data_IF_509883113171
#
_entry.id   IF_509883113171
#
_cell.length_a   1.000
_cell.length_b   1.000
_cell.length_c   1.000
_cell.angle_alpha   90.00
_cell.angle_beta   90.00
_cell.angle_gamma   90.00
#
_symmetry.space_group_name_H-M   'P 1'
#
loop_
_entity.id
_entity.type
_entity.pdbx_description
1 polymer ?
#
# COMPACT_ATOMS: atom_id res chain seq x y z
N UNK A 1 5.53 11.39 -5.60
CA UNK A 1 6.64 10.93 -5.14
C UNK A 1 8.10 9.82 -5.51
N UNK A 2 8.97 9.83 -5.60
CA UNK A 2 9.91 9.19 -5.76
C UNK A 2 10.73 8.43 -5.08
N UNK A 3 10.44 7.17 -3.96
CA UNK A 3 11.69 6.86 -2.81
C UNK A 3 12.58 5.91 -3.75
N UNK A 4 14.03 6.00 -3.30
CA UNK A 4 14.61 4.81 -3.87
C UNK A 4 14.28 3.57 -2.63
N UNK A 5 14.39 2.43 -3.52
CA UNK A 5 13.66 1.16 -2.84
C UNK A 5 14.41 0.15 -1.68
N UNK A 6 16.17 0.37 -1.75
CA UNK A 6 16.87 0.08 -1.62
C UNK A 6 17.50 0.83 0.17
N UNK A 7 17.39 2.30 -0.15
CA UNK A 7 17.63 2.89 0.70
C UNK A 7 16.51 4.04 1.74
N UNK A 8 15.67 3.90 1.22
CA UNK A 8 14.56 4.68 1.36
C UNK A 8 14.45 6.39 1.39
N UNK A 9 15.28 6.58 0.90
CA UNK A 9 15.81 7.81 0.15
C UNK A 9 14.83 8.52 -0.57
N UNK A 10 14.25 9.89 -0.69
CA UNK A 10 13.16 10.45 -1.42
C UNK A 10 14.33 11.26 -2.76
N UNK A 11 14.16 10.06 -3.68
CA UNK A 11 14.82 11.06 -5.23
C UNK A 11 14.26 12.15 -5.61
N UNK A 12 13.03 12.35 -5.33
CA UNK A 12 11.74 13.54 -6.12
C UNK A 12 10.80 13.86 -5.60
N UNK A 13 10.30 14.84 -5.39
CA UNK A 13 9.27 15.06 -5.63
C UNK A 13 8.22 16.20 -6.77
N UNK A 14 7.16 15.92 -6.71
CA UNK A 14 6.37 16.03 -8.14
C UNK A 14 5.66 17.43 -7.54
N UNK A 15 5.11 18.35 -7.25
CA UNK A 15 4.32 19.33 -7.62
C UNK A 15 3.16 19.15 -8.97
N UNK A 16 2.32 19.89 -8.03
CA UNK A 16 1.27 20.35 -9.58
C UNK A 16 1.82 21.78 -10.25
N UNK A 17 1.68 21.31 -11.95
CA UNK A 17 1.90 22.56 -12.46
C UNK A 17 1.41 23.77 -12.18
N UNK A 18 2.61 25.17 -12.94
CA UNK A 18 1.95 26.19 -12.69
C UNK A 18 1.88 26.89 -11.25
N UNK A 19 2.83 26.56 -10.34
CA UNK A 19 2.47 27.09 -8.78
C UNK A 19 2.88 28.23 -8.86
N UNK A 20 2.43 29.15 -8.24
CA UNK A 20 2.85 30.79 -8.06
C UNK A 20 3.42 30.62 -6.71
N UNK A 21 3.88 30.93 -5.85
CA UNK A 21 4.07 31.38 -4.48
C UNK A 21 5.49 30.06 -4.00
N UNK A 22 6.35 30.95 -3.32
CA UNK A 22 6.98 30.57 -2.39
C UNK A 22 7.01 29.00 -1.60
N UNK A 23 5.39 29.23 -0.59
CA UNK A 23 5.42 28.58 0.19
C UNK A 23 3.66 27.85 -0.49
N UNK A 24 4.17 26.82 -0.76
CA UNK A 24 2.76 26.01 -1.54
C UNK A 24 2.50 24.86 -0.46
N UNK A 25 1.00 24.37 -0.59
CA UNK A 25 0.68 23.03 -0.11
C UNK A 25 1.68 22.22 -0.59
N UNK A 26 2.11 21.09 -0.18
CA UNK A 26 3.20 20.00 -1.11
C UNK A 26 1.86 18.84 -0.77
N UNK A 27 1.70 18.66 -2.41
CA UNK A 27 0.11 17.62 -2.29
C UNK A 27 1.09 15.48 -2.57
N UNK A 28 2.59 15.92 -2.35
CA UNK A 28 2.99 14.35 -2.28
C UNK A 28 2.94 14.24 -1.01
N UNK A 29 3.33 15.42 0.21
CA UNK A 29 3.71 15.25 1.71
C UNK A 29 2.69 15.31 2.39
N UNK A 30 1.73 16.49 2.37
CA UNK A 30 0.76 17.19 3.06
C UNK A 30 -0.63 16.73 2.46
N UNK A 31 -1.12 16.13 1.87
CA UNK A 31 -2.27 15.82 1.59
C UNK A 31 -1.79 13.85 1.79
N UNK A 32 -3.67 13.52 2.39
CA UNK A 32 -4.91 12.49 2.76
C UNK A 32 -5.45 12.22 1.68
N UNK A 33 -5.04 11.34 0.54
CA UNK A 33 -6.50 11.51 -0.32
C UNK A 33 -6.64 9.77 -0.33
N UNK A 34 -7.83 8.84 -0.75
CA UNK A 34 -7.94 7.70 -0.74
C UNK A 34 -7.42 7.06 -1.93
N UNK A 35 -6.86 5.89 -1.57
CA UNK A 35 -5.33 5.44 -2.22
C UNK A 35 -6.09 4.64 -3.25
N UNK A 36 -7.62 4.16 -3.55
CA UNK A 36 -8.28 3.52 -4.55
C UNK A 36 -7.48 1.75 -4.72
N UNK A 37 -7.36 1.31 -6.12
CA UNK A 37 -7.35 -0.01 -6.28
C UNK A 37 -5.47 -0.06 -5.78
N UNK A 38 -4.51 0.86 -5.61
CA UNK A 38 -3.25 0.80 -5.11
C UNK A 38 -3.56 0.26 -3.79
N UNK A 39 -4.98 -0.07 -2.64
CA UNK A 39 -5.02 -0.29 -1.38
C UNK A 39 -4.81 -2.40 -2.07
N UNK A 40 -5.38 -2.67 -3.29
CA UNK A 40 -5.09 -4.11 -2.88
C UNK A 40 -4.01 -5.01 -3.10
N UNK A 41 -2.84 -4.36 -3.05
CA UNK A 41 -1.14 -5.34 -2.84
C UNK A 41 -1.02 -5.21 -1.41
N UNK A 42 -2.01 -3.96 -1.05
CA UNK A 42 -1.07 -3.61 0.63
C UNK A 42 -2.31 -4.18 1.63
N UNK A 43 -3.54 -4.22 1.26
CA UNK A 43 -4.59 -4.46 2.64
C UNK A 43 -5.18 -6.05 2.05
N UNK A 44 -4.72 -6.46 0.77
CA UNK A 44 -5.57 -7.96 0.58
C UNK A 44 -4.40 -8.39 0.49
N UNK A 45 -3.78 -9.08 -0.77
CA UNK A 45 -2.76 -9.87 -1.25
C UNK A 45 -1.91 -10.03 -0.60
N UNK A 46 -0.98 -8.98 -0.16
CA UNK A 46 0.17 -9.25 0.36
C UNK A 46 -0.23 -9.63 1.67
N UNK A 47 -1.12 -9.26 2.76
CA UNK A 47 -1.21 -9.78 3.93
C UNK A 47 -2.02 -11.56 3.70
N UNK A 48 -2.58 -11.72 2.70
CA UNK A 48 -3.10 -13.24 2.36
C UNK A 48 -2.21 -13.95 1.69
N UNK A 49 -1.13 -13.44 1.17
CA UNK A 49 0.28 -14.53 0.65
C UNK A 49 1.02 -14.67 2.26
N UNK A 50 1.46 -13.62 2.64
CA UNK A 50 1.98 -13.38 4.07
C UNK A 50 1.09 -14.57 5.15
N UNK A 51 -0.05 -14.14 5.33
CA UNK A 51 -0.44 -14.91 6.33
C UNK A 51 -1.59 -16.28 6.29
N UNK A 52 -1.83 -15.94 4.96
CA UNK A 52 -2.95 -17.36 4.81
C UNK A 52 -1.72 -18.44 4.10
N UNK A 53 -1.17 -18.14 3.70
CA UNK A 53 -0.48 -18.88 2.66
C UNK A 53 -0.96 -19.08 1.36
N UNK A 54 -1.74 -18.27 0.75
CA UNK A 54 -2.16 -18.19 -0.67
C UNK A 54 -1.40 -18.07 -1.96
N UNK A 55 -1.54 -18.30 -2.93
CA UNK A 55 -0.68 -18.16 -4.20
C UNK A 55 -1.06 -17.36 -5.03
N UNK A 56 -0.30 -16.94 -6.12
CA UNK A 56 -0.86 -16.04 -7.45
C UNK A 56 -1.89 -16.99 -7.84
N UNK A 57 -1.57 -18.51 -7.90
CA UNK A 57 -2.01 -19.63 -8.32
C UNK A 57 -3.31 -20.05 -7.93
N UNK A 58 -3.78 -19.19 -6.80
CA UNK A 58 -4.65 -19.81 -6.01
C UNK A 58 -5.86 -19.25 -6.44
N UNK A 59 -7.02 -19.93 -6.78
CA UNK A 59 -8.42 -19.59 -7.50
C UNK A 59 -9.17 -19.06 -6.57
N UNK A 60 -10.00 -17.97 -6.90
CA UNK A 60 -10.64 -17.03 -5.80
C UNK A 60 -12.03 -16.85 -7.39
N UNK A 61 -13.32 -17.11 -5.97
CA UNK A 61 -14.77 -17.05 -7.18
C UNK A 61 -14.74 -15.08 -7.46
N UNK A 62 -15.30 -14.46 -8.49
CA UNK A 62 -15.39 -13.72 -9.08
C UNK A 62 -16.75 -13.62 -9.57
N UNK A 63 -17.65 -13.56 -8.18
CA UNK A 63 -18.95 -13.60 -8.59
C UNK A 63 -19.93 -11.95 -7.75
N UNK A 64 -20.99 -12.07 -7.99
CA UNK A 64 -21.72 -11.20 -6.68
C UNK A 64 -21.44 -11.34 -5.60
N UNK A 65 -21.15 -10.46 -4.59
CA UNK A 65 -20.75 -10.53 -3.51
C UNK A 65 -21.22 -8.90 -2.73
N UNK A 66 -20.87 -9.27 -1.48
CA UNK A 66 -21.26 -7.92 -0.82
C UNK A 66 -20.29 -7.75 0.77
N UNK A 67 -20.16 -6.32 0.87
CA UNK A 67 -20.21 -6.35 2.68
C UNK A 67 -20.21 -7.20 3.54
N UNK A 68 -20.01 -7.38 4.56
CA UNK A 68 -20.56 -7.23 5.88
C UNK A 68 -21.66 -6.79 6.30
N UNK A 69 -22.05 -5.69 5.62
CA UNK A 69 -23.05 -4.82 6.13
C UNK A 69 -24.45 -5.24 4.91
N UNK A 70 -24.20 -6.02 4.09
CA UNK A 70 -25.06 -6.31 3.23
C UNK A 70 -24.88 -5.41 1.73
N UNK A 71 -24.14 -4.57 2.05
CA UNK A 71 -24.04 -3.28 0.67
C UNK A 71 -23.33 -4.27 -0.42
N UNK A 72 -24.12 -4.56 -1.65
CA UNK A 72 -23.06 -5.34 -2.53
C UNK A 72 -22.10 -4.49 -2.95
N UNK A 73 -20.84 -5.12 -3.86
CA UNK A 73 -19.53 -4.65 -4.19
C UNK A 73 -20.02 -5.46 -5.76
N UNK A 74 -19.68 -4.12 -6.63
CA UNK A 74 -19.11 -4.59 -8.04
C UNK A 74 -17.81 -4.30 -8.28
N UNK A 75 -17.51 -5.03 -9.32
CA UNK A 75 -16.04 -4.65 -10.31
C UNK A 75 -16.57 -3.58 -11.09
N UNK A 76 -15.62 -3.01 -11.39
CA UNK A 76 -15.54 -1.27 -11.97
C UNK A 76 -15.73 -1.57 -13.19
N UNK A 77 -16.26 -2.56 -14.48
CA UNK A 77 -16.72 -3.14 -15.15
C UNK A 77 -18.46 -3.33 -15.12
N UNK A 78 -18.80 -3.50 -13.81
CA UNK A 78 -20.12 -4.58 -13.93
C UNK A 78 -19.94 -5.67 -14.28
N UNK A 79 -19.05 -6.36 -14.50
CA UNK A 79 -19.03 -7.80 -15.00
C UNK A 79 -18.15 -8.77 -13.78
N UNK A 80 -18.65 -10.12 -13.79
CA UNK A 80 -18.04 -10.98 -13.08
C UNK A 80 -17.69 -12.37 -14.06
N UNK A 81 -16.40 -12.65 -14.03
CA UNK A 81 -15.53 -13.57 -14.55
C UNK A 81 -15.70 -14.68 -13.86
N UNK A 82 -16.24 -15.60 -12.80
CA UNK A 82 -16.22 -16.65 -12.27
C UNK A 82 -15.14 -17.25 -11.66
N UNK A 83 -14.99 -17.75 -11.63
CA UNK A 83 -13.35 -18.78 -11.36
C UNK A 83 -12.21 -17.72 -12.07
N UNK A 84 -11.35 -17.50 -11.01
CA UNK A 84 -10.30 -16.83 -11.65
C UNK A 84 -8.66 -17.12 -10.70
N UNK A 85 -7.80 -16.54 -10.95
CA UNK A 85 -7.09 -16.50 -9.96
C UNK A 85 -6.22 -15.49 -8.84
N UNK A 86 -5.57 -15.79 -7.73
CA UNK A 86 -5.05 -14.02 -7.51
C UNK A 86 -4.34 -13.10 -8.41
N UNK A 87 -3.35 -13.76 -9.77
CA UNK A 87 -2.80 -12.98 -10.09
C UNK A 87 -3.89 -12.25 -10.95
N UNK A 88 -4.71 -13.24 -11.90
CA UNK A 88 -5.91 -12.69 -12.64
C UNK A 88 -6.17 -11.63 -12.19
N UNK A 89 -6.79 -12.14 -10.86
CA UNK A 89 -7.38 -10.87 -10.04
C UNK A 89 -6.88 -9.76 -9.90
N UNK A 90 -6.00 -9.43 -9.12
CA UNK A 90 -4.63 -7.94 -8.96
C UNK A 90 -4.56 -7.73 -10.44
N UNK A 91 -4.51 -8.65 -11.26
CA UNK A 91 -3.69 -7.76 -12.75
C UNK A 91 -4.90 -6.75 -13.57
N UNK A 92 -6.04 -7.87 -13.62
CA UNK A 92 -7.18 -6.92 -13.48
C UNK A 92 -7.92 -5.82 -12.63
N UNK A 93 -7.47 -5.79 -11.87
CA UNK A 93 -7.73 -4.81 -10.56
C UNK A 93 -9.43 -5.39 -9.94
N UNK A 94 -9.97 -6.64 -9.99
CA UNK A 94 -10.77 -6.89 -10.19
C UNK A 94 -11.64 -6.41 -7.85
N UNK A 95 -12.75 -6.01 -8.50
CA UNK A 95 -13.47 -5.28 -6.56
C UNK A 95 -13.73 -6.89 -5.68
N UNK A 96 -13.75 -7.56 -6.69
CA UNK A 96 -14.83 -8.14 -5.16
C UNK A 96 -14.02 -9.37 -5.06
N UNK A 97 -12.91 -10.36 -5.77
CA UNK A 97 -12.14 -10.61 -5.18
C UNK A 97 -11.20 -10.45 -4.62
N UNK A 98 -10.54 -9.06 -4.23
CA UNK A 98 -9.75 -7.82 -3.19
C UNK A 98 -10.90 -8.17 -2.07
N UNK A 99 -12.44 -7.58 -2.15
CA UNK A 99 -12.60 -7.48 -1.01
C UNK A 99 -13.25 -8.96 -0.20
N UNK A 100 -13.28 -10.01 -0.72
CA UNK A 100 -13.26 -11.65 -0.17
C UNK A 100 -11.85 -12.00 -0.10
N UNK A 101 -11.08 -11.15 -0.28
CA UNK A 101 -9.48 -11.81 -0.31
C UNK A 101 -9.24 -10.57 1.39
N UNK A 102 -9.63 -9.58 1.32
CA UNK A 102 -9.89 -9.20 2.72
C UNK A 102 -10.91 -9.52 4.05
N UNK A 103 -11.78 -10.17 3.34
CA UNK A 103 -12.71 -10.60 4.34
C UNK A 103 -11.92 -12.26 4.86
N UNK A 104 -11.23 -12.91 3.88
CA UNK A 104 -10.69 -14.28 4.30
C UNK A 104 -9.39 -14.18 5.53
N UNK A 105 -9.12 -12.61 5.82
CA UNK A 105 -8.09 -12.34 7.00
C UNK A 105 -8.49 -11.93 7.93
N UNK A 106 -7.75 -12.28 9.24
CA UNK A 106 -7.77 -11.19 10.44
C UNK A 106 -7.62 -10.31 10.56
N UNK A 107 -8.42 -9.14 10.91
CA UNK A 107 -8.42 -8.25 10.53
C UNK A 107 -7.02 -7.52 11.07
N UNK A 108 -6.72 -8.01 12.46
CA UNK A 108 -5.73 -7.73 12.95
C UNK A 108 -4.53 -7.90 12.32
N UNK A 109 -4.21 -9.16 11.52
CA UNK A 109 -3.44 -9.40 10.52
C UNK A 109 -2.87 -8.25 9.21
N UNK A 110 -4.01 -7.51 8.66
CA UNK A 110 -4.15 -6.79 7.77
C UNK A 110 -3.77 -5.43 8.63
N UNK A 111 -3.98 -4.85 10.14
CA UNK A 111 -3.67 -3.71 10.64
C UNK A 111 -1.72 -3.63 10.95
N UNK A 112 -1.71 -5.07 11.12
CA UNK A 112 -0.24 -5.21 11.34
C UNK A 112 0.67 -4.93 10.42
N UNK A 113 0.16 -5.73 8.86
CA UNK A 113 1.07 -5.50 7.80
C UNK A 113 0.82 -4.24 7.58
N UNK A 114 -0.36 -3.36 7.35
CA UNK A 114 -0.21 -2.15 6.93
C UNK A 114 0.63 -0.75 7.47
N UNK A 115 0.43 -0.99 8.99
CA UNK A 115 1.13 -0.08 9.70
C UNK A 115 2.71 -0.48 10.12
N UNK A 116 2.63 -1.47 9.18
CA UNK A 116 4.57 -1.57 9.54
C UNK A 116 4.82 -1.50 8.15
N UNK A 117 3.82 -1.16 6.97
CA UNK A 117 4.67 -0.60 5.90
C UNK A 117 4.30 0.47 5.79
N UNK A 118 4.61 1.56 7.36
CA UNK A 118 3.93 3.24 7.39
C UNK A 118 3.33 3.69 7.15
N UNK A 119 1.92 2.99 6.89
CA UNK A 119 0.39 3.43 6.69
C UNK A 119 -0.44 3.77 7.45
N UNK A 120 -1.46 4.29 7.53
CA UNK A 120 -2.11 5.43 9.23
C UNK A 120 -3.38 4.66 8.64
N UNK A 121 -4.28 3.54 8.34
CA UNK A 121 -5.62 2.53 7.98
C UNK A 121 -6.24 3.40 9.27
N UNK A 122 -7.35 4.21 8.49
CA UNK A 122 -8.51 4.09 9.49
C UNK A 122 -9.17 3.06 10.79
N UNK A 123 -9.13 3.31 11.93
CA UNK A 123 -9.19 2.15 12.75
C UNK A 123 -10.29 3.02 13.81
N UNK A 124 -11.51 1.98 13.90
CA UNK A 124 -12.71 2.60 14.77
C UNK A 124 -13.23 0.77 15.56
N UNK A 125 -13.22 1.04 16.77
CA UNK A 125 -13.12 -0.44 17.60
C UNK A 125 -11.87 -0.96 17.50
N UNK A 126 -10.89 -1.07 17.11
CA UNK A 126 -9.60 -1.46 16.76
C UNK A 126 -9.60 -2.07 15.68
N UNK A 127 -10.34 -2.54 14.82
CA UNK A 127 -10.38 -2.48 13.59
C UNK A 127 -10.45 -1.99 12.18
N UNK A 128 -9.85 -2.54 10.75
CA UNK A 128 -10.12 -1.29 10.03
C UNK A 128 -11.65 -2.08 8.83
N UNK A 129 -11.80 -1.23 8.27
CA UNK A 129 -13.35 -1.32 7.42
C UNK A 129 -12.97 -2.03 6.31
N UNK A 130 -13.68 -3.10 5.84
CA UNK A 130 -13.84 -3.58 4.88
C UNK A 130 -13.47 -2.43 3.12
N UNK A 131 -13.72 -1.49 3.68
CA UNK A 131 -13.52 -0.49 2.59
C UNK A 131 -12.14 -0.15 2.28
N UNK A 132 -11.44 -0.45 3.07
CA UNK A 132 -10.06 -0.43 2.67
C UNK A 132 -9.90 -1.38 1.92
N UNK A 133 -9.95 -2.63 1.20
CA UNK A 133 -9.82 -3.32 0.39
C UNK A 133 -10.08 -2.89 -1.31
N UNK A 134 -10.55 -1.57 -1.03
CA UNK A 134 -10.49 -0.81 -2.42
C UNK A 134 -9.89 0.21 -2.39
N UNK A 135 -9.20 0.84 -1.19
CA UNK A 135 -8.87 2.70 -0.79
C UNK A 135 -9.57 2.96 -0.34
N UNK A 136 -11.24 2.72 -0.11
CA UNK A 136 -12.17 3.61 0.64
C UNK A 136 -12.57 4.27 1.80
N UNK A 137 -11.29 4.64 2.38
CA UNK A 137 -10.80 5.38 3.65
C UNK A 137 -10.28 7.19 4.05
N UNK A 138 -9.79 7.30 4.93
CA UNK A 138 -9.33 8.74 4.85
C UNK A 138 -7.82 8.91 3.44
N UNK A 139 -7.34 7.81 3.71
CA UNK A 139 -6.14 7.63 2.68
C UNK A 139 -5.04 8.25 2.79
N UNK A 140 -3.85 8.14 2.15
CA UNK A 140 -2.78 8.37 2.60
C UNK A 140 -1.56 9.29 1.92
N UNK A 141 -0.65 9.81 1.78
CA UNK A 141 -0.24 10.83 1.59
C UNK A 141 0.58 9.90 -0.30
N UNK A 142 1.03 10.55 -1.27
CA UNK A 142 1.99 9.76 -1.93
C UNK A 142 2.78 9.46 -2.01
N UNK A 143 3.28 10.05 -0.97
CA UNK A 143 4.68 9.45 -0.39
C UNK A 143 4.47 8.63 0.76
N UNK A 144 3.91 8.28 1.23
CA UNK A 144 3.42 6.94 2.13
C UNK A 144 3.26 5.75 1.51
N UNK A 145 2.58 6.09 0.65
CA UNK A 145 1.86 4.99 -0.24
C UNK A 145 3.92 4.44 -1.28
N UNK A 146 3.68 5.40 -1.98
CA UNK A 146 5.27 5.13 -2.83
C UNK A 146 6.25 4.17 -1.75
N UNK A 147 6.75 5.06 -0.82
CA UNK A 147 7.59 4.05 0.81
C UNK A 147 7.05 2.57 1.00
N UNK A 148 5.81 2.52 1.11
CA UNK A 148 5.43 1.57 1.40
C UNK A 148 5.27 -0.11 0.11
N UNK A 149 4.95 0.43 -1.37
CA UNK A 149 5.64 0.09 -2.19
C UNK A 149 7.28 -0.56 -2.53
N UNK A 150 7.84 0.59 -2.15
CA UNK A 150 9.10 0.09 -1.83
C UNK A 150 9.73 -1.09 -1.57
N UNK A 151 8.77 -1.38 -0.24
CA UNK A 151 8.76 -2.66 0.72
C UNK A 151 8.93 -3.87 -0.31
N UNK A 152 7.77 -4.09 -1.28
CA UNK A 152 7.74 -5.37 -2.50
C UNK A 152 8.86 -5.21 -3.09
N UNK A 153 9.83 -4.42 -3.48
CA UNK A 153 10.98 -4.37 -4.50
C UNK A 153 11.98 -4.71 -3.11
N UNK A 154 12.16 -4.51 -2.12
CA UNK A 154 13.33 -4.57 -1.57
C UNK A 154 13.04 -5.77 -0.47
N UNK A 155 12.43 -6.77 -0.95
CA UNK A 155 12.87 -7.88 0.19
C UNK A 155 11.49 -8.18 1.03
N UNK A 156 10.53 -7.14 0.91
CA UNK A 156 9.34 -7.04 2.07
C UNK A 156 10.55 -6.11 3.99
N UNK A 157 11.02 -5.48 3.13
CA UNK A 157 11.62 -4.35 4.43
C UNK A 157 11.27 -3.05 3.97
N UNK A 158 10.34 -2.67 4.71
CA UNK A 158 9.98 -1.27 4.92
C UNK A 158 11.14 -0.37 5.40
N UNK A 159 11.28 1.24 4.65
CA UNK A 159 12.16 1.89 5.04
C UNK A 159 11.85 3.23 5.16
N UNK A 160 11.55 3.71 6.19
CA UNK A 160 10.89 5.26 6.93
C UNK A 160 11.66 6.00 5.56
N UNK A 161 10.28 6.52 4.45
CA UNK A 161 11.50 8.01 3.81
C UNK A 161 12.08 9.02 3.75
N UNK A 162 13.07 9.18 3.78
CA UNK A 162 13.92 10.87 4.39
C UNK A 162 14.45 11.22 3.31
N UNK A 163 14.33 12.79 3.64
CA UNK A 163 14.97 14.05 2.55
C UNK A 163 17.18 14.30 2.95
N UNK A 164 17.42 13.51 4.43
CA UNK A 164 18.83 14.03 4.21
C UNK A 164 18.90 12.95 5.31
N UNK A 165 20.40 13.00 5.80
CA UNK A 165 21.00 11.77 6.41
C UNK A 165 21.62 12.47 7.27
N UNK A 166 22.45 13.81 7.24
CA UNK A 166 23.04 14.55 8.40
C UNK A 166 22.91 16.06 7.67
N UNK A 167 23.06 16.64 9.10
CA UNK A 167 22.93 18.15 8.90
C UNK A 167 24.11 18.75 10.07
N UNK A 168 24.49 19.29 9.23
CA UNK A 168 26.15 20.07 9.93
C UNK A 168 25.89 21.73 9.96
N UNK A 169 25.29 22.41 11.14
CA UNK A 169 25.99 23.49 11.38
C UNK A 169 26.68 24.49 11.43
N UNK A 170 26.34 25.07 9.99
CA UNK A 170 27.90 26.39 10.01
C UNK A 170 28.22 26.87 11.01
N UNK A 171 27.70 27.82 11.86
CA UNK A 171 28.38 28.68 12.84
C UNK A 171 28.60 27.40 13.87
N UNK A 172 28.18 26.93 14.31
CA UNK A 172 28.43 25.78 15.88
C UNK A 172 29.57 24.72 15.43
N UNK A 173 29.62 24.01 14.31
CA UNK A 173 30.45 22.72 13.50
C UNK A 173 29.32 21.46 14.21
N UNK A 174 28.02 21.71 14.74
CA UNK A 174 27.73 20.66 15.54
C UNK A 174 26.62 19.92 13.99
N UNK A 175 26.83 18.39 14.73
CA UNK A 175 26.09 17.38 13.82
C UNK A 175 25.13 16.94 14.15
N UNK A 176 24.02 17.17 13.29
CA UNK A 176 22.71 16.07 13.44
C UNK A 176 22.66 14.95 13.07
N UNK A 177 22.80 13.90 13.13
CA UNK A 177 22.36 12.68 12.07
C UNK A 177 21.24 12.26 12.15
N UNK A 178 20.17 12.07 10.82
CA UNK A 178 19.00 11.66 11.09
C UNK A 178 18.52 10.24 11.20
N UNK A 179 17.49 9.75 11.91
CA UNK A 179 17.31 8.48 12.76
C UNK A 179 16.25 8.58 11.37
N UNK A 180 16.09 6.97 11.22
CA UNK A 180 14.36 6.56 10.72
C UNK A 180 14.06 5.19 10.70
N UNK A 181 13.03 4.94 10.62
CA UNK A 181 12.44 3.39 11.11
C UNK A 181 12.90 2.41 9.93
N UNK A 182 13.39 1.02 10.11
CA UNK A 182 13.39 0.20 9.84
C UNK A 182 12.65 -0.79 9.83
N UNK A 183 11.77 -2.01 9.07
CA UNK A 183 10.95 -3.11 9.40
C UNK A 183 10.70 -3.83 8.52
N UNK A 184 11.34 -5.09 8.66
CA UNK A 184 10.58 -6.44 8.02
C UNK A 184 9.42 -6.76 8.43
N UNK A 185 8.48 -6.48 7.55
CA UNK A 185 7.25 -6.59 7.00
C UNK A 185 6.66 -7.46 6.50
N UNK A 186 7.36 -7.95 5.84
CA UNK A 186 6.92 -9.46 4.65
C UNK A 186 8.41 -10.36 4.63
N UNK A 187 7.94 -11.71 4.42
CA UNK A 187 8.92 -12.77 3.97
C UNK A 187 9.55 -12.21 2.25
N UNK A 188 10.75 -12.30 1.82
CA UNK A 188 10.86 -11.91 0.48
C UNK A 188 10.19 -12.97 -0.55
N UNK A 189 9.63 -14.15 -0.19
CA UNK A 189 8.83 -14.82 -0.89
C UNK A 189 7.19 -13.97 -1.34
N UNK A 190 6.95 -13.74 0.09
CA UNK A 190 5.57 -12.72 -0.64
C UNK A 190 5.81 -11.48 -1.27
N UNK A 191 7.01 -10.51 -0.64
CA UNK A 191 7.66 -9.86 -1.39
C UNK A 191 7.58 -9.69 -3.37
N UNK A 192 8.51 -10.65 -3.23
CA UNK A 192 8.58 -11.62 -4.75
C UNK A 192 7.18 -11.84 -5.33
N UNK A 193 6.38 -12.90 -5.24
CA UNK A 193 5.12 -12.66 -5.25
C UNK A 193 4.22 -11.80 -5.59
N UNK A 194 4.45 -10.61 -4.97
CA UNK A 194 3.44 -9.45 -5.50
C UNK A 194 4.36 -8.47 -6.68
N UNK A 195 5.53 -8.80 -6.58
CA UNK A 195 6.09 -7.81 -7.17
C UNK A 195 6.19 -8.69 -9.02
N UNK A 196 6.35 -9.92 -8.63
CA UNK A 196 6.09 -10.57 -10.13
C UNK A 196 4.68 -10.02 -10.66
N UNK A 197 3.21 -10.03 -9.91
CA UNK A 197 2.09 -9.86 -10.18
C UNK A 197 1.89 -8.61 -10.45
N UNK A 198 2.51 -7.32 -9.98
CA UNK A 198 2.94 -6.21 -10.38
C UNK A 198 3.47 -5.74 -11.73
N UNK A 199 4.02 -6.66 -12.22
CA UNK A 199 5.23 -6.60 -13.33
C UNK A 199 3.92 -7.02 -14.40
N UNK A 200 3.29 -7.91 -14.09
CA UNK A 200 2.54 -8.37 -15.45
C UNK A 200 1.43 -7.27 -15.87
N UNK A 201 0.70 -6.41 -14.89
CA UNK A 201 0.04 -5.52 -14.54
C UNK A 201 0.41 -3.87 -15.04
N UNK A 202 1.66 -4.04 -15.45
CA UNK A 202 2.26 -2.75 -15.92
C UNK A 202 2.23 -2.25 -17.30
#
# INVERSE_FOLDING_TARGET
AVTDTNTGAIVAIGAGRNRKGASTFNYATMINNQIGSTAKPLYDYGPAIEYNNISPATPIADEPHSYSNGIGMNNWDGKYFGYTTVRSALVDSRNVPALKTFQSLKNSNIKTFVTNLGLHPQVENGMIFESHSIGGYNGESPLSVAAAYAAFANGGTYIEPYSFTKVVYRETGEEYENTYETKKVMSEATAYLITSILIDGA
#
